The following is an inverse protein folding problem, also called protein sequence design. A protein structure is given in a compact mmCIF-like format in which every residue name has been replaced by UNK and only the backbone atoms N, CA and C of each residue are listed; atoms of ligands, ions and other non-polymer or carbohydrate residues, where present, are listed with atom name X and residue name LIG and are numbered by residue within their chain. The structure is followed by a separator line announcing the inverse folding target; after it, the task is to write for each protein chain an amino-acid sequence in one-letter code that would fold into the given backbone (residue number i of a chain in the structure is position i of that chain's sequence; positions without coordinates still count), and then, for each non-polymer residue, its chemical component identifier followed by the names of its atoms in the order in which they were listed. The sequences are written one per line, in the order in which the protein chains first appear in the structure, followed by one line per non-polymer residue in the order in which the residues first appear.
data_IF_095506780634
#
_entry.id   IF_095506780634
#
_cell.length_a   1.000
_cell.length_b   1.000
_cell.length_c   1.000
_cell.angle_alpha   90.00
_cell.angle_beta   90.00
_cell.angle_gamma   90.00
#
_symmetry.space_group_name_H-M   'P 1'
#
loop_
_entity.id
_entity.type
_entity.pdbx_description
1 polymer ?
#
# COMPACT_ATOMS: atom_id res chain seq x y z
N UNK A 1 2.32 5.44 -27.90
CA UNK A 1 1.97 6.33 -26.63
C UNK A 1 3.24 6.71 -26.11
N UNK A 2 3.62 8.08 -25.73
CA UNK A 2 4.15 8.85 -25.78
C UNK A 2 4.40 8.57 -24.40
N UNK A 3 5.50 8.17 -24.26
CA UNK A 3 6.72 8.21 -22.75
C UNK A 3 6.83 9.51 -22.14
N UNK A 4 6.60 9.36 -20.68
CA UNK A 4 7.55 10.67 -20.38
C UNK A 4 8.65 10.25 -19.20
N UNK A 5 9.45 10.76 -19.79
CA UNK A 5 11.08 10.48 -18.98
C UNK A 5 10.85 11.05 -17.75
N UNK A 6 11.39 10.09 -16.60
CA UNK A 6 11.15 10.70 -15.12
C UNK A 6 12.84 10.49 -14.66
N UNK A 7 12.85 11.72 -13.89
CA UNK A 7 13.62 11.87 -12.84
C UNK A 7 13.41 10.76 -11.69
N UNK A 8 14.12 10.76 -10.71
CA UNK A 8 14.11 10.03 -9.79
C UNK A 8 13.36 10.83 -8.32
N UNK A 9 13.36 11.75 -8.33
CA UNK A 9 12.05 13.13 -7.59
C UNK A 9 10.77 13.06 -8.05
N UNK A 10 10.48 13.35 -9.43
CA UNK A 10 9.25 12.53 -10.08
C UNK A 10 8.53 11.11 -9.69
N UNK A 11 9.63 10.17 -9.78
CA UNK A 11 9.76 8.64 -9.61
C UNK A 11 8.72 8.52 -8.23
N UNK A 12 10.06 9.41 -7.26
CA UNK A 12 9.39 8.91 -5.64
C UNK A 12 8.46 9.90 -5.30
N UNK A 13 8.05 11.03 -5.79
CA UNK A 13 6.70 12.19 -5.74
C UNK A 13 5.79 10.91 -6.49
N UNK A 14 5.68 10.55 -6.83
CA UNK A 14 4.17 9.58 -7.65
C UNK A 14 4.19 8.67 -6.50
N UNK A 15 5.25 7.73 -6.34
CA UNK A 15 4.91 7.17 -5.15
C UNK A 15 4.64 7.19 -3.82
N UNK A 16 4.49 8.55 -3.49
CA UNK A 16 4.88 9.54 -1.98
C UNK A 16 2.61 9.75 -2.65
N UNK A 17 2.34 9.85 -3.23
CA UNK A 17 1.78 10.65 -3.43
C UNK A 17 0.27 9.26 -3.09
N UNK A 18 0.65 8.19 -4.32
CA UNK A 18 0.48 6.86 -4.07
C UNK A 18 -0.22 6.74 -2.63
N UNK A 19 1.17 6.74 -1.61
CA UNK A 19 1.05 5.95 -0.99
C UNK A 19 0.20 7.35 0.46
N UNK A 20 0.11 8.04 0.45
CA UNK A 20 -0.67 9.51 0.89
C UNK A 20 -2.22 9.19 0.96
N UNK A 21 -2.66 9.01 -0.38
CA UNK A 21 -4.28 9.02 -1.35
C UNK A 21 -4.52 7.64 -0.51
N UNK A 22 -4.14 6.13 -0.36
CA UNK A 22 -4.40 5.20 0.22
C UNK A 22 -4.43 5.81 1.63
N UNK A 23 -3.57 6.08 2.56
CA UNK A 23 -3.52 6.45 3.97
C UNK A 23 -4.79 7.35 3.90
N UNK A 24 -4.63 8.39 3.60
CA UNK A 24 -5.82 8.86 3.29
C UNK A 24 -7.29 8.38 3.67
N UNK A 25 -7.56 7.46 2.19
CA UNK A 25 -8.58 6.49 1.93
C UNK A 25 -9.31 5.86 3.43
N UNK A 26 -8.29 5.33 3.82
CA UNK A 26 -8.60 4.76 5.56
C UNK A 26 -9.02 5.67 6.66
N UNK A 27 -8.63 6.30 6.62
CA UNK A 27 -8.53 7.52 7.64
C UNK A 27 -9.94 8.00 7.41
N UNK A 28 -10.38 8.40 6.15
CA UNK A 28 -11.67 9.29 6.32
C UNK A 28 -12.97 8.11 6.07
N UNK A 29 -12.73 6.93 5.71
CA UNK A 29 -13.55 5.94 5.61
C UNK A 29 -13.57 5.26 7.16
N UNK A 30 -12.69 5.44 7.63
CA UNK A 30 -12.87 5.04 9.34
C UNK A 30 -13.58 6.29 10.10
N UNK A 31 -13.14 7.52 9.81
CA UNK A 31 -14.27 8.64 10.04
C UNK A 31 -15.56 8.35 9.82
N UNK A 32 -15.80 8.26 8.75
CA UNK A 32 -17.39 8.39 8.30
C UNK A 32 -17.51 6.87 8.79
N UNK A 33 -17.58 5.93 8.96
CA UNK A 33 -18.52 4.92 9.60
C UNK A 33 -18.00 4.99 11.01
N UNK A 34 -17.21 5.64 11.73
CA UNK A 34 -17.43 6.28 13.55
C UNK A 34 -18.64 7.11 13.26
N UNK A 35 -18.85 7.99 12.62
CA UNK A 35 -19.15 9.09 13.01
C UNK A 35 -20.92 8.18 12.21
N UNK A 36 -21.09 7.23 11.80
CA UNK A 36 -22.51 6.74 11.38
C UNK A 36 -23.02 5.61 12.40
N UNK A 37 -21.77 4.82 12.83
CA UNK A 37 -22.23 4.03 14.12
C UNK A 37 -22.40 4.53 15.33
N UNK A 38 -22.04 6.17 15.57
CA UNK A 38 -22.42 6.51 16.94
C UNK A 38 -24.04 7.37 16.63
N UNK A 39 -24.42 7.33 15.21
CA UNK A 39 -25.55 8.19 14.85
C UNK A 39 -26.59 6.79 14.98
N UNK A 40 -26.08 5.36 14.31
CA UNK A 40 -27.63 4.75 13.93
C UNK A 40 -27.07 3.56 14.42
N UNK A 41 -26.07 3.25 15.90
CA UNK A 41 -25.40 1.95 16.07
C UNK A 41 -24.91 1.02 14.49
N UNK A 42 -24.75 -0.14 14.67
CA UNK A 42 -24.39 -1.34 13.99
C UNK A 42 -25.26 -1.16 12.75
N UNK A 43 -25.05 -1.72 11.78
CA UNK A 43 -26.04 -1.69 10.64
C UNK A 43 -27.03 -2.89 11.02
N UNK A 44 -26.40 -4.06 11.15
CA UNK A 44 -26.05 -5.60 11.51
C UNK A 44 -26.11 -6.10 12.82
N UNK A 45 -26.91 -5.55 13.97
CA UNK A 45 -26.36 -5.68 15.18
C UNK A 45 -26.63 -7.43 15.19
N UNK A 46 -26.28 -8.19 15.45
CA UNK A 46 -26.27 -9.51 15.80
C UNK A 46 -25.30 -10.41 15.97
N UNK A 47 -25.40 -10.75 17.43
CA UNK A 47 -23.94 -11.36 18.19
C UNK A 47 -23.51 -12.25 16.79
N UNK A 48 -23.80 -13.60 16.41
CA UNK A 48 -23.66 -14.44 15.40
C UNK A 48 -22.89 -13.72 14.58
N UNK A 49 -23.04 -12.69 13.62
CA UNK A 49 -22.17 -11.92 12.87
C UNK A 49 -20.98 -11.77 13.49
N UNK A 50 -21.40 -10.52 14.46
CA UNK A 50 -19.81 -10.24 15.55
C UNK A 50 -19.48 -11.29 15.48
N UNK A 51 -19.44 -12.77 15.93
CA UNK A 51 -18.63 -14.03 16.42
C UNK A 51 -18.14 -14.01 15.41
N UNK A 52 -18.68 -14.17 14.08
CA UNK A 52 -18.09 -15.00 12.82
C UNK A 52 -16.92 -13.50 12.44
N UNK A 53 -17.08 -12.41 12.44
CA UNK A 53 -15.88 -11.61 12.61
C UNK A 53 -14.37 -11.32 13.16
N UNK A 54 -15.08 -11.64 14.40
CA UNK A 54 -13.53 -11.94 15.39
C UNK A 54 -13.41 -12.99 15.24
N UNK A 55 -13.33 -14.05 14.62
CA UNK A 55 -12.28 -15.14 14.33
C UNK A 55 -11.85 -14.92 12.96
N UNK A 56 -12.85 -14.05 11.90
CA UNK A 56 -12.33 -13.80 10.24
C UNK A 56 -11.18 -12.88 10.29
N UNK A 57 -11.52 -11.49 10.68
CA UNK A 57 -10.50 -10.36 11.12
C UNK A 57 -9.36 -10.97 11.40
N UNK A 58 -8.99 -11.58 12.29
CA UNK A 58 -7.72 -12.28 12.92
C UNK A 58 -6.92 -13.39 11.83
N UNK A 59 -7.84 -13.75 11.38
CA UNK A 59 -6.81 -14.88 10.24
C UNK A 59 -6.99 -14.06 8.62
N UNK A 60 -7.75 -12.82 8.34
CA UNK A 60 -7.44 -12.21 7.59
C UNK A 60 -6.08 -11.12 7.53
N UNK A 61 -5.54 -10.50 8.89
CA UNK A 61 -4.68 -10.02 9.07
C UNK A 61 -3.18 -11.06 9.18
N UNK A 62 -3.59 -12.42 9.61
CA UNK A 62 -2.28 -13.23 9.86
C UNK A 62 -2.02 -13.81 8.42
N UNK A 63 -2.74 -13.95 7.87
CA UNK A 63 -3.19 -14.69 6.59
C UNK A 63 -2.45 -13.65 5.60
N UNK A 64 -2.87 -12.30 5.51
CA UNK A 64 -2.12 -11.15 5.20
C UNK A 64 -0.41 -10.80 5.06
N UNK A 65 -0.31 -11.01 6.31
CA UNK A 65 0.71 -10.50 6.50
C UNK A 65 1.86 -12.50 5.86
N UNK A 66 1.77 -13.19 5.88
CA UNK A 66 2.03 -14.63 5.32
C UNK A 66 1.97 -14.23 3.51
N UNK A 67 0.85 -13.31 3.07
CA UNK A 67 1.34 -13.97 1.28
C UNK A 67 1.69 -12.48 1.14
N UNK A 68 1.88 -11.04 1.88
CA UNK A 68 2.45 -10.50 1.47
C UNK A 68 4.13 -10.89 1.51
N UNK A 69 4.50 -11.71 2.80
CA UNK A 69 5.72 -12.43 2.50
C UNK A 69 6.29 -12.85 0.97
N UNK A 70 5.48 -13.82 1.05
CA UNK A 70 5.04 -14.28 -0.18
C UNK A 70 5.15 -14.20 -1.60
N UNK A 71 4.37 -13.25 -1.61
CA UNK A 71 4.03 -12.59 -3.38
C UNK A 71 5.43 -11.02 -3.47
N UNK A 72 5.78 -10.41 -2.19
CA UNK A 72 6.93 -9.55 -2.28
C UNK A 72 8.29 -9.87 -2.55
N UNK A 73 8.19 -11.07 -1.92
CA UNK A 73 9.85 -12.14 -2.08
C UNK A 73 9.69 -12.59 -3.49
N UNK A 74 8.81 -13.11 -3.50
CA UNK A 74 9.05 -13.65 -5.41
C UNK A 74 9.27 -12.28 -6.15
N UNK A 75 8.56 -11.29 -6.41
CA UNK A 75 8.48 -10.16 -7.14
C UNK A 75 9.66 -9.24 -6.57
N UNK A 76 10.26 -9.74 -5.49
CA UNK A 76 11.47 -8.60 -5.58
C UNK A 76 12.68 -9.80 -6.49
N UNK A 77 12.77 -10.93 -6.23
CA UNK A 77 13.18 -11.87 -6.35
C UNK A 77 13.63 -11.00 -8.43
N UNK A 78 12.02 -11.19 -8.92
CA UNK A 78 12.12 -11.16 -10.32
C UNK A 78 12.64 -9.50 -10.61
N UNK A 79 12.49 -8.46 -9.67
CA UNK A 79 12.58 -7.19 -9.77
C UNK A 79 14.30 -7.27 -10.27
N UNK A 80 14.84 -7.51 -8.89
CA UNK A 80 16.36 -7.82 -8.33
C UNK A 80 17.33 -8.69 -10.22
N UNK A 81 16.40 -9.69 -10.87
CA UNK A 81 17.17 -10.11 -12.53
C UNK A 81 16.88 -9.40 -13.28
N UNK A 82 16.33 -7.81 -13.32
CA UNK A 82 16.49 -7.33 -14.53
C UNK A 82 17.45 -6.32 -14.76
N UNK A 83 17.80 -6.37 -16.18
CA UNK A 83 19.03 -5.84 -16.49
C UNK A 83 19.42 -4.40 -16.39
N UNK A 84 17.91 -3.65 -16.23
CA UNK A 84 18.39 -2.02 -16.43
C UNK A 84 18.06 -1.73 -15.20
N UNK A 85 18.15 -0.42 -15.12
CA UNK A 85 17.51 0.51 -13.10
C UNK A 85 16.16 0.51 -13.41
N UNK A 86 15.44 1.34 -14.72
CA UNK A 86 14.15 1.14 -15.36
C UNK A 86 13.65 0.20 -15.17
N UNK A 87 14.11 -0.80 -15.43
CA UNK A 87 13.27 -1.83 -15.42
C UNK A 87 13.00 -1.85 -13.74
N UNK A 88 13.94 -2.20 -13.21
CA UNK A 88 14.09 -2.66 -11.62
C UNK A 88 12.89 -1.28 -11.17
N UNK A 89 13.02 -0.38 -11.47
CA UNK A 89 12.02 1.14 -10.57
C UNK A 89 10.85 0.94 -11.06
N UNK A 90 10.25 -0.22 -12.18
CA UNK A 90 9.25 0.21 -12.88
C UNK A 90 8.48 -0.98 -11.99
N UNK A 91 8.99 -2.29 -11.92
CA UNK A 91 8.65 -3.76 -11.12
C UNK A 91 8.91 -2.98 -9.53
N UNK A 92 9.87 -2.44 -8.92
CA UNK A 92 9.28 -1.68 -7.28
C UNK A 92 8.41 -1.27 -7.27
N UNK A 93 7.83 -0.45 -8.36
CA UNK A 93 6.73 0.44 -8.75
C UNK A 93 5.20 -0.69 -7.89
N UNK A 94 5.03 -1.67 -9.11
CA UNK A 94 4.22 -2.50 -8.63
C UNK A 94 3.93 -3.14 -7.04
N UNK A 95 5.70 -3.59 -7.00
CA UNK A 95 5.83 -4.17 -5.51
C UNK A 95 5.43 -3.78 -4.48
N UNK A 96 5.22 -2.12 -4.18
CA UNK A 96 5.01 -1.20 -3.49
C UNK A 96 3.83 -1.06 -3.73
N UNK A 97 2.84 -0.81 -4.53
CA UNK A 97 1.54 -0.90 -4.92
C UNK A 97 0.95 -2.37 -4.39
N UNK A 98 1.08 -3.45 -4.51
CA UNK A 98 0.77 -4.82 -3.87
C UNK A 98 0.70 -4.67 -2.59
N UNK A 99 1.87 -4.52 -2.08
CA UNK A 99 2.19 -4.36 -0.50
C UNK A 99 1.36 -3.91 0.27
N UNK A 100 1.10 -2.73 -0.57
CA UNK A 100 -0.23 -1.84 0.10
C UNK A 100 -1.34 -2.02 -0.23
N UNK A 101 -1.98 -2.78 -0.90
CA UNK A 101 -2.82 -2.69 -1.11
C UNK A 101 -3.51 -4.24 -0.64
N UNK A 102 -2.59 -4.74 -0.74
CA UNK A 102 -2.90 -5.96 0.66
C UNK A 102 -3.76 -5.61 1.70
N UNK A 103 -2.23 -4.70 2.65
CA UNK A 103 -2.66 -3.92 3.89
C UNK A 103 -4.10 -3.42 4.33
N UNK A 104 -4.40 -2.53 2.82
CA UNK A 104 -5.45 -1.81 2.50
C UNK A 104 -6.78 -2.50 2.70
N UNK A 105 -6.61 -3.73 1.79
CA UNK A 105 -7.76 -4.52 2.01
C UNK A 105 -8.40 -5.52 3.49
N UNK A 106 -7.30 -5.42 4.26
CA UNK A 106 -7.20 -6.06 5.66
C UNK A 106 -8.31 -4.66 6.11
N UNK A 107 -7.63 -3.54 5.97
CA UNK A 107 -8.10 -2.30 6.72
C UNK A 107 -9.76 -1.86 6.75
N UNK A 108 -10.17 -2.05 4.99
CA UNK A 108 -11.25 -1.95 4.49
C UNK A 108 -12.31 -2.80 5.13
N UNK A 109 -11.79 -3.98 5.16
CA UNK A 109 -12.39 -5.25 5.27
C UNK A 109 -12.75 -5.31 7.38
N UNK A 110 -11.92 -4.82 8.06
CA UNK A 110 -12.04 -4.53 9.49
C UNK A 110 -12.85 -3.49 9.56
N UNK A 111 -12.64 -1.85 8.76
CA UNK A 111 -13.72 -1.16 8.74
C UNK A 111 -15.09 -1.07 8.45
N UNK A 112 -15.13 -2.22 7.10
CA UNK A 112 -17.04 -2.77 7.54
C UNK A 112 -17.70 -3.60 8.41
N UNK A 113 -16.14 -4.79 8.98
CA UNK A 113 -16.74 -5.13 10.07
C UNK A 113 -17.42 -4.67 11.29
N UNK A 114 -16.57 -3.70 11.56
CA UNK A 114 -16.99 -2.06 12.25
C UNK A 114 -18.11 -1.72 12.32
N UNK A 115 -18.56 -0.98 10.82
CA UNK A 115 -19.94 -0.47 10.51
C UNK A 115 -20.97 -1.52 10.64
N UNK A 116 -20.33 -2.89 10.33
CA UNK A 116 -21.90 -3.79 10.63
C UNK A 116 -21.92 -3.61 12.33
N UNK A 117 -20.99 -4.13 12.65
CA UNK A 117 -21.74 -4.76 14.11
C UNK A 117 -21.53 -4.10 15.40
N UNK A 118 -21.16 -2.70 15.00
CA UNK A 118 -20.30 -1.46 15.98
C UNK A 118 -19.08 -2.18 17.29
N UNK A 119 -18.79 -2.78 16.83
CA UNK A 119 -17.72 -3.31 17.70
C UNK A 119 -16.61 -2.87 17.64
N UNK A 120 -15.80 -2.41 18.58
CA UNK A 120 -14.77 -1.20 18.35
C UNK A 120 -13.60 -2.07 18.41
N UNK A 121 -13.20 -3.00 18.71
CA UNK A 121 -12.33 -4.60 18.57
C UNK A 121 -11.97 -3.94 17.13
N UNK A 122 -12.70 -4.15 16.02
CA UNK A 122 -12.45 -3.78 14.97
C UNK A 122 -11.39 -2.85 14.27
N UNK A 123 -11.87 -1.91 15.00
CA UNK A 123 -11.06 -0.06 14.99
C UNK A 123 -10.09 -0.69 15.48
N UNK A 124 -9.47 -2.12 16.54
CA UNK A 124 -7.89 -2.14 17.01
C UNK A 124 -7.21 -2.43 15.78
N UNK A 125 -8.05 -3.48 14.92
CA UNK A 125 -7.12 -3.85 13.95
C UNK A 125 -7.12 -3.12 12.89
N UNK A 126 -7.58 -1.89 12.65
CA UNK A 126 -7.46 -0.77 11.84
C UNK A 126 -6.19 -0.37 11.98
N UNK A 127 -6.57 0.39 13.37
CA UNK A 127 -5.21 1.27 14.27
C UNK A 127 -4.02 0.71 13.78
N UNK A 128 -4.08 -0.88 13.93
CA UNK A 128 -2.32 -1.82 14.11
C UNK A 128 -2.11 -1.53 11.99
N UNK A 129 -3.20 -1.95 11.43
CA UNK A 129 -2.98 -2.10 9.87
C UNK A 129 -2.44 -0.66 9.30
N UNK A 130 -2.87 0.14 10.16
CA UNK A 130 -2.61 1.71 9.88
C UNK A 130 -0.98 2.22 10.27
N UNK A 131 -0.48 1.62 11.40
CA UNK A 131 0.89 1.38 11.80
C UNK A 131 1.65 0.42 10.74
N UNK A 132 1.27 -0.60 10.47
CA UNK A 132 1.70 -1.41 9.57
C UNK A 132 2.09 -0.49 8.36
N UNK A 133 0.70 -0.18 7.36
CA UNK A 133 0.84 0.54 6.34
C UNK A 133 1.79 2.08 6.22
N UNK A 134 2.11 2.30 7.55
CA UNK A 134 3.00 3.52 7.61
C UNK A 134 4.39 3.38 7.35
N UNK A 135 4.65 2.00 8.20
CA UNK A 135 6.26 1.47 8.31
C UNK A 135 6.40 0.74 7.14
N UNK A 136 5.43 0.56 6.16
CA UNK A 136 5.98 0.32 4.82
C UNK A 136 5.91 1.20 3.70
N UNK A 137 5.86 2.93 4.08
CA UNK A 137 6.19 3.82 3.29
C UNK A 137 7.07 4.02 2.39
N UNK A 138 7.36 3.89 0.80
CA UNK A 138 8.33 3.41 0.02
C UNK A 138 8.97 4.77 0.00
N UNK A 139 10.71 4.59 0.54
CA UNK A 139 11.36 5.60 0.40
C UNK A 139 12.67 4.87 0.07
N UNK A 140 13.90 6.02 -0.15
CA UNK A 140 14.61 5.73 -1.58
C UNK A 140 15.91 4.71 -0.63
N UNK A 141 16.01 4.51 0.40
CA UNK A 141 16.92 3.60 1.20
C UNK A 141 16.43 2.29 1.56
N UNK A 142 15.04 2.60 1.15
CA UNK A 142 14.08 0.94 1.35
C UNK A 142 14.63 0.19 -0.20
N UNK A 143 14.68 1.39 -1.27
CA UNK A 143 14.16 0.83 -2.55
C UNK A 143 15.57 0.37 -2.92
N UNK A 144 16.89 1.06 -2.34
CA UNK A 144 17.95 0.49 -2.64
C UNK A 144 18.41 -0.83 -2.21
N UNK A 145 17.83 -0.79 -1.01
CA UNK A 145 18.46 -2.08 0.31
C UNK A 145 17.19 -3.04 -0.56
N UNK A 146 16.20 -3.54 -1.09
CA UNK A 146 15.48 -4.47 -1.67
C UNK A 146 15.49 -4.73 -2.78
N UNK A 147 15.94 -3.70 -4.11
CA UNK A 147 16.47 -3.93 -5.16
C UNK A 147 18.19 -4.44 -5.16
N UNK A 148 18.74 -4.43 -4.12
CA UNK A 148 20.15 -4.49 -3.99
C UNK A 148 20.84 -3.70 -5.10
N UNK A 149 20.53 -2.44 -5.04
CA UNK A 149 21.50 -1.56 -6.28
C UNK A 149 22.60 -1.38 -6.00
N UNK A 150 23.41 -1.64 -6.94
CA UNK A 150 24.90 -1.20 -7.38
C UNK A 150 25.46 0.28 -6.47
N UNK A 151 26.68 0.67 -6.87
CA UNK A 151 26.77 2.13 -6.47
C UNK A 151 27.18 2.72 -7.81
N UNK A 152 26.86 2.41 -9.26
CA UNK A 152 27.00 3.11 -10.01
C UNK A 152 25.08 3.42 -10.54
N UNK A 153 24.23 2.60 -9.95
CA UNK A 153 22.73 2.94 -10.13
C UNK A 153 22.98 3.81 -8.87
N UNK A 154 23.16 3.48 -7.84
CA UNK A 154 22.66 4.80 -6.69
C UNK A 154 23.33 5.84 -6.90
N UNK A 155 24.51 5.99 -7.79
CA UNK A 155 24.98 7.47 -8.51
C UNK A 155 23.62 8.36 -9.36
N UNK A 156 23.37 7.28 -10.27
CA UNK A 156 22.23 7.62 -11.14
C UNK A 156 21.24 7.95 -10.37
N UNK A 157 20.80 7.58 -9.56
CA UNK A 157 19.35 8.12 -8.17
C UNK A 157 19.89 9.61 -7.95
N UNK A 158 20.71 9.88 -7.34
CA UNK A 158 21.48 11.02 -7.14
C UNK A 158 21.77 12.35 -8.14
N UNK A 159 21.55 11.85 -9.21
CA UNK A 159 21.96 13.03 -10.51
C UNK A 159 19.79 12.99 -10.28
N UNK A 160 19.85 14.29 -10.40
CA UNK A 160 18.57 15.28 -10.52
C UNK A 160 18.10 15.38 -11.75
N UNK A 161 19.43 14.84 -12.97
CA UNK A 161 18.63 15.33 -14.54
C UNK A 161 19.00 13.64 -15.26
N UNK A 162 19.14 12.70 -14.40
CA UNK A 162 19.08 11.33 -14.74
C UNK A 162 17.44 10.48 -15.23
N UNK A 163 17.27 10.17 -16.19
CA UNK A 163 16.35 9.91 -16.93
C UNK A 163 16.42 8.48 -15.69
N UNK A 164 15.40 8.01 -14.88
CA UNK A 164 15.29 6.41 -14.07
C UNK A 164 14.21 6.09 -14.49
N UNK A 165 13.14 6.46 -14.89
CA UNK A 165 11.88 5.72 -15.04
C UNK A 165 10.93 6.67 -16.17
N UNK A 166 10.28 5.90 -17.14
CA UNK A 166 9.09 6.35 -17.65
C UNK A 166 7.72 5.79 -17.54
N UNK A 167 7.16 6.90 -17.43
CA UNK A 167 5.84 7.00 -17.10
C UNK A 167 4.97 7.54 -18.47
N UNK A 168 3.58 6.32 -18.64
CA UNK A 168 2.87 6.30 -19.73
C UNK A 168 2.34 8.03 -19.35
N UNK A 169 2.09 8.65 -20.58
CA UNK A 169 1.76 10.54 -20.41
C UNK A 169 0.00 9.75 -20.33
N UNK A 170 -0.74 9.89 -19.01
CA UNK A 170 -1.70 9.58 -19.03
C UNK A 170 -3.07 10.91 -20.11
N UNK A 171 -3.59 9.87 -20.62
CA UNK A 171 -4.60 11.02 -22.01
C UNK A 171 -5.28 12.25 -21.76
N UNK A 172 -5.48 12.72 -20.26
CA UNK A 172 -5.91 14.00 -19.82
C UNK A 172 -4.86 15.04 -19.62
N UNK A 173 -4.43 15.16 -20.62
CA UNK A 173 -3.59 16.46 -20.85
C UNK A 173 -3.92 17.10 -22.41
N UNK A 174 -5.28 17.77 -22.17
CA UNK A 174 -5.60 18.55 -23.54
C UNK A 174 -6.50 19.36 -22.87
#
# INVERSE_FOLDING_TARGET
MNKTEQNFIQYQRTNSILFIAMLIGQIVFTAITLYLNQTLGGIAEDDNIRDIFLLVVPVFFLGQMLASKIVIAKKLKLARSKETLNEKLFEYRSITIIRLALLEGVAFFSIICFLLTGDYIFLVFVGLIMVLFVINKPTKDKLVRELELNREEQAILDDPTAVVAEAVKSLVSD
#
